data_IF_725210049751
#
_entry.id   IF_725210049751
#
_cell.length_a   1.000
_cell.length_b   1.000
_cell.length_c   1.000
_cell.angle_alpha   90.00
_cell.angle_beta   90.00
_cell.angle_gamma   90.00
#
_symmetry.space_group_name_H-M   'P 1'
#
loop_
_entity.id
_entity.type
_entity.pdbx_description
1 polymer ?
#
# COMPACT_ATOMS: atom_id res chain seq x y z
N UNK A 1 -29.30 20.80 -39.05
CA UNK A 1 -30.45 21.70 -39.37
C UNK A 1 -30.80 22.09 -40.63
N UNK A 2 -29.53 21.96 -41.96
CA UNK A 2 -29.40 22.03 -43.26
C UNK A 2 -30.93 21.69 -44.14
N UNK A 3 -31.14 20.04 -43.78
CA UNK A 3 -31.94 19.77 -44.51
C UNK A 3 -33.22 20.44 -44.28
N UNK A 4 -33.67 20.98 -43.10
CA UNK A 4 -34.86 21.79 -42.37
C UNK A 4 -35.74 22.09 -43.54
N UNK A 5 -36.87 22.04 -43.90
CA UNK A 5 -38.23 22.44 -44.42
C UNK A 5 -38.75 23.44 -43.97
N UNK A 6 -38.18 24.55 -44.54
CA UNK A 6 -38.66 26.07 -44.64
C UNK A 6 -39.74 26.98 -45.46
N UNK A 7 -40.99 27.21 -44.65
CA UNK A 7 -42.33 27.83 -45.74
C UNK A 7 -41.69 29.08 -46.50
N UNK A 8 -42.19 29.42 -47.51
CA UNK A 8 -41.92 30.84 -47.99
C UNK A 8 -42.87 31.33 -48.15
N UNK A 9 -43.41 33.02 -48.32
CA UNK A 9 -44.15 33.48 -48.22
C UNK A 9 -45.41 33.32 -49.38
N UNK A 10 -44.88 33.00 -50.41
CA UNK A 10 -45.58 32.14 -51.98
C UNK A 10 -46.02 30.48 -51.65
N UNK A 11 -46.03 30.08 -49.91
CA UNK A 11 -46.59 28.74 -49.53
C UNK A 11 -45.33 27.76 -50.24
N UNK A 12 -44.11 27.83 -51.21
CA UNK A 12 -43.82 27.17 -51.87
C UNK A 12 -42.82 26.52 -50.31
N UNK A 13 -41.78 25.61 -49.98
CA UNK A 13 -40.75 25.36 -49.23
C UNK A 13 -39.52 24.84 -50.01
N UNK A 14 -38.77 25.60 -48.96
CA UNK A 14 -37.35 25.27 -48.87
C UNK A 14 -36.42 24.88 -48.13
N UNK A 15 -35.33 24.85 -48.40
CA UNK A 15 -34.53 24.04 -46.86
C UNK A 15 -33.98 25.27 -46.55
N UNK A 16 -33.73 24.81 -44.59
CA UNK A 16 -33.17 25.71 -44.11
C UNK A 16 -31.40 26.79 -44.76
N UNK A 17 -30.76 25.52 -45.04
CA UNK A 17 -29.63 25.59 -45.48
C UNK A 17 -29.66 26.45 -46.85
N UNK A 18 -30.62 26.30 -47.91
CA UNK A 18 -31.06 27.10 -49.23
C UNK A 18 -31.21 28.67 -49.02
N UNK A 19 -32.14 28.57 -47.68
CA UNK A 19 -32.42 30.04 -47.29
C UNK A 19 -31.69 30.90 -46.73
N UNK A 20 -30.53 30.53 -46.18
CA UNK A 20 -29.24 30.84 -45.34
C UNK A 20 -28.22 31.31 -46.34
N UNK A 21 -28.33 30.29 -47.39
CA UNK A 21 -26.92 30.75 -48.57
C UNK A 21 -27.30 31.51 -49.67
N UNK A 22 -28.84 31.90 -49.31
CA UNK A 22 -29.69 32.66 -50.67
C UNK A 22 -28.76 34.52 -50.45
N UNK A 23 -28.44 34.98 -51.72
CA UNK A 23 -27.71 36.00 -50.86
C UNK A 23 -28.94 37.33 -50.78
N UNK A 24 -28.30 37.74 -49.89
CA UNK A 24 -28.81 39.07 -49.00
C UNK A 24 -30.08 39.89 -49.58
N UNK A 25 -30.50 39.99 -51.06
CA UNK A 25 -31.19 40.63 -51.91
C UNK A 25 -31.63 39.45 -53.19
N UNK A 26 -32.32 38.83 -52.93
CA UNK A 26 -32.75 37.91 -54.24
C UNK A 26 -34.33 37.29 -54.33
N UNK A 27 -34.72 37.70 -55.53
CA UNK A 27 -35.79 37.10 -55.76
C UNK A 27 -36.48 35.75 -55.02
N UNK A 28 -37.43 35.26 -54.90
CA UNK A 28 -37.93 33.91 -54.67
C UNK A 28 -37.20 32.88 -55.16
N UNK A 29 -36.29 31.88 -55.12
CA UNK A 29 -35.70 31.01 -56.01
C UNK A 29 -36.86 30.07 -56.54
N UNK A 30 -38.06 30.14 -56.16
CA UNK A 30 -39.09 29.12 -56.78
C UNK A 30 -40.08 29.80 -57.62
N UNK A 31 -40.87 31.28 -57.23
CA UNK A 31 -41.06 31.76 -57.83
C UNK A 31 -41.25 33.21 -58.65
N UNK A 32 -39.80 33.49 -58.29
CA UNK A 32 -39.24 34.59 -58.44
C UNK A 32 -40.04 36.18 -59.24
N UNK A 33 -40.95 35.89 -57.87
CA UNK A 33 -42.27 37.33 -58.26
C UNK A 33 -42.48 37.93 -56.88
N UNK A 34 -41.30 37.72 -55.88
CA UNK A 34 -41.58 38.17 -54.67
C UNK A 34 -40.34 37.99 -54.11
N UNK A 35 -39.59 39.22 -53.19
CA UNK A 35 -38.44 39.48 -52.72
C UNK A 35 -38.49 38.66 -51.24
N UNK A 36 -37.38 37.55 -50.92
CA UNK A 36 -37.72 37.57 -49.76
C UNK A 36 -36.78 37.92 -48.55
N UNK A 37 -36.96 37.71 -47.50
CA UNK A 37 -36.64 38.67 -46.10
C UNK A 37 -36.59 37.16 -45.54
N UNK A 38 -35.05 37.04 -45.29
CA UNK A 38 -35.03 35.77 -44.42
C UNK A 38 -35.35 35.48 -43.04
N UNK A 39 -35.46 36.60 -42.30
CA UNK A 39 -35.89 37.33 -41.42
C UNK A 39 -37.26 37.11 -41.25
N UNK A 40 -38.25 37.64 -41.63
CA UNK A 40 -39.60 37.15 -41.79
C UNK A 40 -39.88 35.73 -41.98
N UNK A 41 -39.43 35.47 -43.03
CA UNK A 41 -39.43 33.75 -43.11
C UNK A 41 -39.14 32.76 -42.25
N UNK A 42 -38.57 33.27 -41.23
CA UNK A 42 -37.69 32.56 -40.23
C UNK A 42 -38.99 32.98 -39.21
N UNK A 43 -39.84 33.89 -39.15
CA UNK A 43 -40.57 34.35 -38.34
C UNK A 43 -42.19 34.52 -38.39
N UNK A 44 -42.14 33.58 -39.32
CA UNK A 44 -43.50 32.60 -39.98
C UNK A 44 -43.91 31.67 -38.67
N UNK A 45 -44.82 31.53 -38.28
CA UNK A 45 -45.25 30.78 -36.61
C UNK A 45 -45.39 29.15 -36.95
N UNK A 46 -44.91 28.63 -37.77
CA UNK A 46 -45.08 27.71 -38.63
C UNK A 46 -43.35 27.24 -39.02
N UNK A 47 -42.79 28.10 -39.37
CA UNK A 47 -41.40 27.70 -38.93
C UNK A 47 -40.57 27.91 -38.44
N UNK A 48 -41.21 29.01 -36.97
CA UNK A 48 -40.49 29.15 -36.03
C UNK A 48 -40.96 28.06 -34.83
N UNK A 49 -41.88 27.46 -35.22
CA UNK A 49 -42.23 25.90 -34.62
C UNK A 49 -41.08 24.95 -35.34
N UNK A 50 -41.36 24.73 -36.25
CA UNK A 50 -40.18 23.68 -37.12
C UNK A 50 -39.04 23.47 -36.88
N UNK A 51 -38.77 24.92 -36.73
CA UNK A 51 -36.97 25.42 -36.17
C UNK A 51 -36.77 24.95 -34.44
N UNK A 52 -37.86 25.41 -33.78
CA UNK A 52 -37.84 25.12 -32.46
C UNK A 52 -37.82 23.36 -32.21
N UNK A 53 -39.12 22.76 -32.43
CA UNK A 53 -38.77 21.34 -32.82
C UNK A 53 -37.64 20.31 -32.89
N UNK A 54 -36.78 21.03 -34.47
CA UNK A 54 -35.14 20.42 -34.64
C UNK A 54 -34.66 20.85 -33.58
N UNK A 55 -34.05 22.16 -32.90
CA UNK A 55 -33.57 22.63 -32.18
C UNK A 55 -33.63 21.30 -30.79
N UNK A 56 -35.36 21.61 -30.25
CA UNK A 56 -35.42 20.15 -29.06
C UNK A 56 -34.87 18.85 -29.65
N UNK A 57 -35.34 18.23 -31.02
CA UNK A 57 -34.80 17.05 -31.22
C UNK A 57 -33.35 16.69 -31.06
N UNK A 58 -31.84 17.46 -31.70
CA UNK A 58 -30.72 17.78 -31.41
C UNK A 58 -30.49 18.23 -30.24
N UNK A 59 -30.70 18.91 -29.24
CA UNK A 59 -30.48 18.89 -28.11
C UNK A 59 -30.98 17.69 -26.96
N UNK A 60 -31.95 17.02 -27.42
CA UNK A 60 -32.29 15.41 -26.69
C UNK A 60 -31.20 14.28 -27.50
N UNK A 61 -31.02 14.67 -28.87
CA UNK A 61 -30.07 13.46 -29.31
C UNK A 61 -28.31 13.60 -28.58
N UNK A 62 -28.28 14.60 -28.44
CA UNK A 62 -27.16 15.43 -27.77
C UNK A 62 -27.14 14.82 -26.40
N UNK A 63 -28.64 15.01 -25.22
CA UNK A 63 -28.48 14.43 -24.36
C UNK A 63 -28.41 13.20 -23.99
N UNK A 64 -29.18 11.87 -25.03
CA UNK A 64 -28.95 10.34 -25.31
C UNK A 64 -27.28 10.05 -25.27
N UNK A 65 -26.59 11.21 -26.15
CA UNK A 65 -25.11 10.46 -26.07
C UNK A 65 -24.60 10.80 -24.97
N UNK A 66 -24.19 11.88 -24.44
CA UNK A 66 -23.81 12.37 -22.71
C UNK A 66 -24.98 11.38 -21.58
N UNK A 67 -26.06 10.93 -21.67
CA UNK A 67 -26.91 10.01 -20.48
C UNK A 67 -25.76 8.61 -21.47
N UNK A 68 -25.29 8.14 -22.19
CA UNK A 68 -24.84 7.08 -22.80
C UNK A 68 -23.51 7.18 -22.15
N UNK A 69 -22.85 7.65 -22.42
CA UNK A 69 -20.97 8.44 -21.55
C UNK A 69 -21.21 8.51 -20.60
N UNK A 70 -22.08 8.81 -19.90
CA UNK A 70 -22.00 8.56 -18.18
C UNK A 70 -22.20 7.45 -17.74
N UNK A 71 -23.17 6.52 -18.62
CA UNK A 71 -23.09 5.04 -18.20
C UNK A 71 -21.75 4.04 -18.24
N UNK A 72 -21.30 4.33 -19.28
CA UNK A 72 -20.03 4.28 -19.58
C UNK A 72 -18.80 4.39 -18.66
N UNK A 73 -19.00 5.64 -17.98
CA UNK A 73 -17.90 6.29 -17.45
C UNK A 73 -18.09 5.40 -15.82
N UNK A 74 -19.42 5.09 -15.08
CA UNK A 74 -19.91 4.68 -14.07
C UNK A 74 -19.63 2.97 -14.05
N UNK A 75 -19.59 2.38 -15.48
CA UNK A 75 -18.80 0.77 -15.44
C UNK A 75 -17.59 1.05 -15.01
N UNK A 76 -16.98 1.57 -15.81
CA UNK A 76 -15.66 1.71 -15.79
C UNK A 76 -14.83 2.53 -14.88
N UNK A 77 -15.72 3.39 -13.54
CA UNK A 77 -15.28 3.39 -12.67
C UNK A 77 -15.69 2.35 -11.32
N UNK A 78 -16.47 1.90 -11.68
CA UNK A 78 -16.59 0.67 -11.03
C UNK A 78 -15.23 -0.30 -11.07
N UNK A 79 -15.13 -0.54 -12.56
CA UNK A 79 -13.76 -1.63 -12.55
C UNK A 79 -12.46 -1.19 -11.86
N UNK A 80 -11.81 -0.03 -12.25
CA UNK A 80 -11.12 0.98 -11.75
C UNK A 80 -10.73 0.70 -10.18
N UNK A 81 -11.94 1.16 -9.63
CA UNK A 81 -12.45 1.46 -8.21
C UNK A 81 -11.79 0.04 -7.64
N UNK A 82 -12.19 -1.34 -8.23
CA UNK A 82 -11.98 -2.37 -7.92
C UNK A 82 -10.87 -3.20 -8.27
N UNK A 83 -10.55 -2.95 -9.24
CA UNK A 83 -8.90 -3.26 -9.29
C UNK A 83 -7.71 -2.51 -8.49
N UNK A 84 -8.16 -1.34 -8.16
CA UNK A 84 -7.00 -0.90 -7.10
C UNK A 84 -7.24 -1.17 -5.87
N UNK A 85 -8.57 -1.72 -5.58
CA UNK A 85 -8.64 -2.02 -4.08
C UNK A 85 -7.74 -3.57 -4.39
N UNK A 86 -8.24 -4.42 -5.21
CA UNK A 86 -7.60 -5.86 -5.62
C UNK A 86 -5.80 -5.70 -5.40
N UNK A 87 -5.43 -4.55 -5.65
CA UNK A 87 -4.18 -4.28 -6.05
C UNK A 87 -3.66 -3.80 -4.93
N UNK A 88 -4.04 -3.28 -4.18
CA UNK A 88 -3.91 -2.77 -2.42
C UNK A 88 -4.23 -4.20 -1.60
N UNK A 89 -4.98 -4.60 -1.77
CA UNK A 89 -5.46 -5.75 -1.19
C UNK A 89 -4.01 -7.05 -1.22
N UNK A 90 -3.89 -6.90 -2.80
CA UNK A 90 -2.89 -8.02 -3.05
C UNK A 90 -1.09 -7.67 -2.66
N UNK A 91 -1.07 -6.27 -2.06
CA UNK A 91 0.37 -5.81 -1.67
C UNK A 91 0.00 -6.16 -0.36
N UNK A 92 -0.68 -5.88 0.84
CA UNK A 92 -1.29 -6.37 2.04
C UNK A 92 -0.75 -7.80 2.62
N UNK A 93 -1.46 -8.99 1.13
CA UNK A 93 -0.95 -10.15 1.21
C UNK A 93 0.27 -10.31 1.15
N UNK A 94 0.84 -10.05 0.41
CA UNK A 94 2.59 -10.35 -0.31
C UNK A 94 3.42 -9.84 1.08
N UNK A 95 3.04 -8.56 1.49
CA UNK A 95 3.69 -8.03 2.96
C UNK A 95 3.54 -8.92 4.35
N UNK A 96 2.23 -9.56 4.26
CA UNK A 96 1.84 -10.44 5.48
C UNK A 96 3.00 -11.39 5.05
N UNK A 97 2.65 -12.29 4.21
CA UNK A 97 3.74 -13.91 3.89
C UNK A 97 4.91 -13.43 3.83
N UNK A 98 5.68 -12.54 3.58
CA UNK A 98 6.67 -12.11 3.87
C UNK A 98 7.29 -11.82 5.13
N UNK A 99 6.40 -11.08 5.98
CA UNK A 99 6.44 -11.12 6.99
C UNK A 99 6.77 -12.57 8.48
N UNK A 100 5.70 -13.24 7.94
CA UNK A 100 5.35 -14.63 8.12
C UNK A 100 6.93 -15.52 7.98
N UNK A 101 7.66 -15.65 6.82
CA UNK A 101 8.58 -15.94 6.32
C UNK A 101 10.13 -15.51 7.56
N UNK A 102 9.84 -13.95 7.19
CA UNK A 102 10.60 -13.27 8.33
C UNK A 102 10.66 -13.93 9.96
N UNK A 103 9.79 -14.23 10.52
CA UNK A 103 9.54 -15.12 11.38
C UNK A 103 9.98 -15.77 12.12
N UNK A 104 9.78 -16.75 10.83
CA UNK A 104 9.76 -18.05 10.93
C UNK A 104 11.31 -18.70 10.49
N UNK A 105 11.90 -18.06 9.83
CA UNK A 105 13.52 -17.39 9.63
C UNK A 105 14.13 -17.33 11.11
N UNK A 106 13.95 -16.66 11.79
CA UNK A 106 14.26 -16.31 12.84
C UNK A 106 14.03 -17.20 14.18
N UNK A 107 12.94 -17.58 14.07
CA UNK A 107 12.64 -18.73 14.89
C UNK A 107 13.53 -19.62 14.96
N UNK A 108 13.61 -20.25 13.81
CA UNK A 108 14.35 -21.46 13.32
C UNK A 108 16.32 -21.18 13.64
N UNK A 109 16.46 -20.51 13.32
CA UNK A 109 18.09 -19.72 13.60
C UNK A 109 18.20 -19.98 15.11
N UNK A 110 16.89 -19.21 16.13
CA UNK A 110 17.20 -19.10 17.31
C UNK A 110 17.41 -20.72 17.89
N UNK A 111 16.47 -22.03 17.43
CA UNK A 111 16.58 -23.18 17.87
C UNK A 111 18.17 -23.98 17.56
N UNK A 112 17.90 -23.07 16.19
CA UNK A 112 20.04 -24.24 15.75
C UNK A 112 21.03 -23.38 16.81
N UNK A 113 20.73 -22.35 17.03
CA UNK A 113 21.93 -21.26 17.64
C UNK A 113 21.45 -22.35 19.14
N UNK A 114 20.27 -22.51 20.12
CA UNK A 114 20.10 -23.25 20.77
C UNK A 114 20.78 -24.20 21.10
N UNK A 115 20.64 -25.60 19.95
CA UNK A 115 20.58 -26.46 19.39
C UNK A 115 22.55 -26.79 19.31
N UNK A 116 23.09 -25.26 18.68
CA UNK A 116 24.62 -25.43 19.10
C UNK A 116 25.06 -25.18 20.11
N UNK A 117 24.71 -24.28 20.84
CA UNK A 117 24.98 -24.49 22.34
C UNK A 117 24.58 -25.23 23.28
N UNK A 118 23.76 -26.30 23.01
CA UNK A 118 23.65 -27.42 23.84
C UNK A 118 24.48 -28.49 23.05
N UNK A 119 25.22 -28.86 21.94
CA UNK A 119 26.15 -29.88 21.37
C UNK A 119 27.30 -29.38 21.95
N UNK A 120 27.59 -28.19 21.85
CA UNK A 120 28.98 -27.64 22.63
C UNK A 120 29.21 -28.10 23.88
N UNK A 121 28.37 -27.98 25.00
CA UNK A 121 28.48 -27.60 25.99
C UNK A 121 28.34 -29.34 26.16
N UNK A 122 27.75 -30.51 25.65
CA UNK A 122 27.63 -31.44 26.02
C UNK A 122 28.90 -31.72 25.76
N UNK A 123 29.67 -31.51 24.43
CA UNK A 123 30.92 -31.75 24.00
C UNK A 123 32.65 -31.22 25.20
N UNK A 124 32.07 -30.39 25.71
CA UNK A 124 33.10 -29.80 26.43
C UNK A 124 33.02 -30.63 28.06
N UNK A 125 31.75 -31.08 28.23
CA UNK A 125 31.80 -32.04 29.51
C UNK A 125 32.28 -33.42 29.01
N UNK A 126 32.27 -33.66 27.91
CA UNK A 126 32.69 -35.26 27.66
C UNK A 126 33.85 -35.16 27.36
N UNK A 127 34.63 -34.44 26.91
CA UNK A 127 36.86 -33.70 26.62
C UNK A 127 36.85 -34.04 27.65
N UNK A 128 36.37 -32.69 28.77
CA UNK A 128 36.49 -32.77 30.28
C UNK A 128 36.52 -34.17 30.87
N UNK A 129 35.56 -35.17 30.70
CA UNK A 129 34.99 -36.49 31.33
C UNK A 129 36.92 -37.37 30.73
N UNK A 130 36.94 -37.10 29.90
CA UNK A 130 38.20 -37.85 29.38
C UNK A 130 39.34 -37.51 29.33
N UNK A 131 39.21 -36.02 30.08
CA UNK A 131 40.78 -35.78 30.29
C UNK A 131 41.04 -36.09 31.60
N UNK A 132 39.74 -36.83 32.38
CA UNK A 132 40.12 -36.99 34.01
C UNK A 132 40.06 -38.69 33.80
N UNK A 133 39.76 -38.98 32.85
CA UNK A 133 39.69 -40.81 33.12
C UNK A 133 41.23 -41.40 32.38
N UNK A 134 41.68 -40.05 31.35
CA UNK A 134 43.19 -40.71 30.81
C UNK A 134 44.34 -40.26 31.51
N UNK A 135 44.02 -39.58 32.80
CA UNK A 135 44.76 -39.74 34.12
C UNK A 135 45.64 -40.70 34.56
N UNK A 136 46.95 -41.02 34.38
CA UNK A 136 47.67 -41.71 35.02
C UNK A 136 48.99 -41.55 35.84
N UNK A 137 49.20 -42.07 37.11
CA UNK A 137 50.14 -41.74 37.87
C UNK A 137 51.46 -42.19 37.40
N UNK A 138 52.68 -41.32 37.43
CA UNK A 138 53.92 -42.07 37.10
C UNK A 138 54.28 -42.60 38.09
N UNK A 139 54.66 -44.38 38.22
CA UNK A 139 55.14 -44.99 38.94
C UNK A 139 56.52 -44.96 39.09
N UNK A 140 57.80 -44.74 40.29
CA UNK A 140 58.84 -44.61 40.11
C UNK A 140 59.08 -46.28 39.96
N UNK A 141 60.13 -46.48 38.80
CA UNK A 141 60.26 -47.51 38.42
C UNK A 141 61.89 -47.65 38.22
N UNK A 142 62.61 -48.67 39.11
CA UNK A 142 63.81 -48.86 38.67
C UNK A 142 64.63 -47.76 39.48
N UNK A 143 64.62 -47.07 40.08
CA UNK A 143 65.61 -46.11 41.06
C UNK A 143 65.46 -46.62 42.50
N UNK A 144 66.99 -46.72 43.06
CA UNK A 144 67.18 -47.18 44.34
C UNK A 144 67.53 -45.46 45.24
N UNK A 145 67.45 -44.81 44.58
CA UNK A 145 67.76 -43.13 45.11
C UNK A 145 66.37 -43.06 46.27
N UNK A 146 65.77 -43.14 46.76
CA UNK A 146 65.17 -42.51 47.94
C UNK A 146 64.50 -41.07 47.92
N UNK A 147 65.80 -40.36 47.50
CA UNK A 147 65.44 -38.76 47.36
C UNK A 147 64.38 -38.77 46.24
N UNK A 148 65.06 -39.12 45.43
CA UNK A 148 64.35 -39.05 43.81
C UNK A 148 62.83 -39.41 43.67
N UNK A 149 62.38 -40.72 44.39
CA UNK A 149 61.66 -41.13 44.50
C UNK A 149 60.44 -40.55 45.79
N UNK A 150 60.83 -39.36 46.67
CA UNK A 150 59.96 -38.67 47.74
C UNK A 150 60.09 -37.44 46.55
N UNK A 151 60.54 -36.87 45.52
CA UNK A 151 60.72 -35.70 44.76
C UNK A 151 59.52 -36.10 43.65
N UNK A 152 59.39 -37.30 43.35
CA UNK A 152 58.43 -37.64 42.30
C UNK A 152 57.07 -38.33 42.94
N UNK A 153 57.08 -38.28 43.89
CA UNK A 153 55.84 -38.60 44.99
C UNK A 153 55.54 -37.09 45.31
N UNK A 154 56.03 -36.25 45.86
CA UNK A 154 55.29 -34.38 46.04
C UNK A 154 54.98 -34.16 44.66
N UNK A 155 55.93 -34.92 43.31
CA UNK A 155 55.00 -34.06 42.39
C UNK A 155 53.77 -34.60 41.57
N UNK A 156 53.52 -36.19 41.82
CA UNK A 156 52.04 -36.95 41.86
C UNK A 156 51.12 -36.24 42.69
N UNK A 157 51.47 -36.06 44.05
CA UNK A 157 50.49 -35.25 44.74
C UNK A 157 49.87 -34.70 44.80
N UNK A 158 50.95 -33.24 44.21
CA UNK A 158 50.14 -32.09 42.94
C UNK A 158 49.64 -31.78 42.29
N UNK A 159 50.19 -33.11 41.42
CA UNK A 159 49.16 -33.00 40.28
C UNK A 159 47.59 -33.90 40.21
N UNK A 160 48.08 -34.82 41.77
CA UNK A 160 46.69 -35.34 41.94
C UNK A 160 45.53 -34.67 42.85
N UNK A 161 45.84 -33.10 43.72
CA UNK A 161 45.55 -32.40 44.38
C UNK A 161 44.65 -31.46 43.25
N UNK A 162 45.35 -30.88 42.23
CA UNK A 162 44.78 -30.29 40.90
C UNK A 162 43.68 -30.86 40.23
N UNK A 163 43.62 -32.39 40.01
CA UNK A 163 42.31 -33.35 39.35
C UNK A 163 41.76 -33.07 40.23
N UNK A 164 41.58 -33.32 41.62
CA UNK A 164 41.02 -33.39 42.53
C UNK A 164 39.94 -32.13 42.30
N UNK A 165 40.56 -30.91 42.61
CA UNK A 165 39.99 -29.87 42.97
C UNK A 165 39.08 -29.63 41.11
N UNK A 166 39.46 -30.01 40.07
CA UNK A 166 38.88 -29.91 38.83
C UNK A 166 37.71 -30.78 39.17
N UNK A 167 37.89 -32.04 39.69
CA UNK A 167 36.67 -32.46 39.90
C UNK A 167 35.72 -31.98 40.97
N UNK A 168 36.10 -31.55 41.77
CA UNK A 168 34.60 -30.58 43.03
C UNK A 168 34.16 -29.68 42.08
N UNK A 169 35.20 -28.99 41.35
CA UNK A 169 34.39 -27.74 40.84
C UNK A 169 33.32 -28.57 39.31
N UNK A 170 33.44 -29.62 38.76
CA UNK A 170 32.65 -29.70 38.06
C UNK A 170 31.28 -31.06 38.81
N UNK A 171 31.46 -31.49 39.81
CA UNK A 171 30.73 -31.79 40.35
C UNK A 171 29.84 -31.13 40.94
N UNK A 172 30.27 -29.88 41.44
CA UNK A 172 29.32 -28.83 41.76
C UNK A 172 28.42 -27.74 40.74
N UNK A 173 29.40 -28.03 39.38
CA UNK A 173 28.79 -27.53 38.33
C UNK A 173 27.51 -28.43 37.51
N UNK A 174 27.40 -29.55 37.95
CA UNK A 174 26.44 -30.49 37.80
C UNK A 174 25.56 -30.47 38.70
N UNK A 175 25.74 -30.03 39.64
CA UNK A 175 24.38 -29.93 40.68
C UNK A 175 23.89 -28.38 40.22
N UNK A 176 24.81 -27.76 40.74
CA UNK A 176 24.61 -26.20 39.68
C UNK A 176 23.50 -26.47 38.80
N UNK A 177 21.89 -26.05 39.25
CA UNK A 177 20.59 -26.37 37.57
C UNK A 177 21.04 -24.65 36.92
N UNK A 178 21.50 -24.69 36.17
CA UNK A 178 21.63 -24.05 34.99
C UNK A 178 20.70 -23.65 33.98
N UNK A 179 19.66 -22.70 34.09
CA UNK A 179 18.65 -21.90 33.51
C UNK A 179 18.61 -20.87 32.32
N UNK A 180 18.56 -21.72 30.88
CA UNK A 180 18.81 -20.91 30.16
C UNK A 180 17.44 -20.00 29.96
N UNK A 181 17.65 -18.76 30.43
CA UNK A 181 16.31 -17.80 30.03
C UNK A 181 16.47 -17.18 28.93
N UNK A 182 15.74 -16.93 27.59
CA UNK A 182 14.64 -16.23 26.79
C UNK A 182 14.78 -14.60 26.96
N UNK A 183 15.60 -13.95 26.40
CA UNK A 183 15.22 -12.54 27.09
C UNK A 183 13.98 -11.70 25.68
N UNK A 184 13.17 -11.46 26.39
CA UNK A 184 12.29 -10.72 26.09
C UNK A 184 12.57 -9.76 25.08
N UNK A 185 12.29 -9.02 23.81
CA UNK A 185 11.95 -8.42 23.10
C UNK A 185 11.94 -6.75 23.96
N UNK A 186 13.20 -6.40 23.99
CA UNK A 186 12.88 -4.78 24.59
C UNK A 186 11.92 -3.47 23.59
N UNK A 187 11.56 -3.87 22.59
CA UNK A 187 10.33 -3.06 21.70
C UNK A 187 9.54 -4.08 21.28
N UNK A 188 8.07 -3.28 21.79
CA UNK A 188 7.24 -3.58 21.39
C UNK A 188 7.07 -3.57 19.39
N UNK A 189 6.65 -4.77 18.98
CA UNK A 189 6.30 -5.05 17.63
C UNK A 189 4.72 -3.98 17.30
N UNK A 190 5.34 -2.87 16.31
CA UNK A 190 4.20 -2.17 15.84
C UNK A 190 4.01 -2.31 14.56
N UNK A 191 3.14 -3.22 14.59
CA UNK A 191 2.44 -3.50 12.70
C UNK A 191 1.86 -2.37 11.79
N UNK A 192 1.35 -0.97 12.26
CA UNK A 192 1.30 0.05 11.75
C UNK A 192 2.69 0.69 11.23
N UNK A 193 3.96 0.70 11.28
CA UNK A 193 5.16 0.41 11.23
C UNK A 193 5.75 -0.05 9.98
N UNK A 194 5.03 -1.63 9.90
CA UNK A 194 5.06 -2.47 8.60
C UNK A 194 3.78 -2.69 7.97
N UNK A 195 3.05 -2.48 8.32
CA UNK A 195 1.84 -2.79 6.90
C UNK A 195 1.33 -1.28 6.67
N UNK A 196 2.08 -0.18 7.40
CA UNK A 196 1.38 1.70 7.31
C UNK A 196 -0.12 1.53 7.14
N UNK A 197 -0.63 2.61 6.39
CA UNK A 197 -2.21 3.35 6.62
C UNK A 197 -2.53 3.59 5.57
N UNK A 198 -3.49 2.96 5.06
CA UNK A 198 -4.47 3.23 3.77
C UNK A 198 -4.47 4.87 3.62
N UNK A 199 -3.95 5.37 3.22
CA UNK A 199 -4.09 6.85 3.15
C UNK A 199 -4.81 7.35 1.31
N UNK A 200 -5.93 7.82 1.57
CA UNK A 200 -6.99 8.33 -0.32
C UNK A 200 -5.62 9.48 -0.33
N UNK A 201 -5.29 9.49 -1.78
CA UNK A 201 -3.99 10.59 -1.91
C UNK A 201 -4.98 11.16 -3.17
N UNK A 202 -5.53 12.21 -3.40
CA UNK A 202 -5.76 13.14 -4.82
C UNK A 202 -4.26 13.37 -5.68
N UNK A 203 -4.17 12.89 -6.64
CA UNK A 203 -3.18 13.23 -7.35
C UNK A 203 -4.03 14.72 -8.33
N UNK A 204 -5.16 14.77 -8.49
CA UNK A 204 -5.05 15.89 -9.11
C UNK A 204 -5.13 17.25 -8.23
N UNK A 205 -4.97 16.88 -7.01
CA UNK A 205 -5.60 18.16 -5.66
C UNK A 205 -4.57 18.16 -5.28
N UNK A 206 -3.60 17.14 -5.28
CA UNK A 206 -1.81 16.85 -4.30
C UNK A 206 -2.25 17.11 -2.95
N UNK A 207 -3.08 16.35 -2.50
CA UNK A 207 -3.74 16.38 -1.19
C UNK A 207 -4.60 14.83 -0.34
N UNK A 208 -4.02 14.74 0.52
CA UNK A 208 -5.13 13.51 1.08
C UNK A 208 -6.03 13.96 1.57
N UNK A 209 -6.93 12.78 1.25
CA UNK A 209 -8.68 12.87 1.74
C UNK A 209 -8.27 12.06 2.85
N UNK A 210 -9.06 12.13 4.06
CA UNK A 210 -8.96 11.67 5.28
C UNK A 210 -10.82 10.78 5.59
N UNK A 211 -10.24 9.66 5.51
CA UNK A 211 -11.60 9.03 5.40
C UNK A 211 -12.45 8.98 6.86
N UNK A 212 -13.53 9.32 7.02
CA UNK A 212 -14.45 8.97 8.09
C UNK A 212 -15.12 10.64 8.71
N UNK A 213 -16.03 11.02 8.94
CA UNK A 213 -16.88 11.18 9.97
C UNK A 213 -18.09 10.66 9.59
N UNK A 214 -18.66 9.37 10.06
CA UNK A 214 -20.20 9.22 10.03
C UNK A 214 -21.42 10.22 10.45
N UNK A 215 -21.88 10.41 9.83
CA UNK A 215 -23.29 11.67 10.34
C UNK A 215 -24.40 11.10 10.59
N UNK A 216 -24.48 10.67 12.09
CA UNK A 216 -25.90 9.98 12.27
C UNK A 216 -26.62 11.42 12.47
N UNK A 217 -27.96 11.15 12.57
CA UNK A 217 -29.24 11.69 12.43
C UNK A 217 -28.95 13.51 11.72
N UNK A 218 -30.33 12.84 10.66
CA UNK A 218 -31.28 13.78 10.16
C UNK A 218 -32.51 12.96 9.63
N UNK A 219 -33.25 12.01 10.80
CA UNK A 219 -34.34 11.30 10.09
C UNK A 219 -35.59 12.67 10.54
N UNK A 220 -35.82 13.68 9.59
CA UNK A 220 -37.09 14.09 9.84
C UNK A 220 -38.15 13.80 8.85
N UNK A 221 -38.99 12.92 9.68
CA UNK A 221 -40.48 12.13 9.06
C UNK A 221 -40.65 12.44 7.41
N UNK A 222 -41.60 11.85 7.33
CA UNK A 222 -42.50 11.60 6.35
C UNK A 222 -42.17 11.51 4.65
N UNK A 223 -41.72 10.42 4.18
CA UNK A 223 -42.28 10.15 3.52
C UNK A 223 -41.96 8.31 3.28
N UNK A 224 -43.38 7.56 3.52
CA UNK A 224 -42.85 6.09 3.10
C UNK A 224 -43.31 5.26 1.91
N UNK A 225 -41.81 4.45 1.80
CA UNK A 225 -41.97 3.56 0.94
C UNK A 225 -41.53 3.74 -0.79
N UNK A 226 -40.53 2.95 -0.39
CA UNK A 226 -39.85 2.38 -1.90
C UNK A 226 -38.59 2.84 -2.71
N UNK A 227 -37.41 2.99 -2.71
CA UNK A 227 -36.43 1.91 -3.50
C UNK A 227 -35.72 2.62 -4.01
N UNK A 228 -34.30 2.13 -3.45
CA UNK A 228 -32.86 2.04 -3.57
C UNK A 228 -31.92 3.06 -4.48
N UNK A 229 -30.90 3.77 -3.69
CA UNK A 229 -29.30 3.82 -3.94
C UNK A 229 -29.71 5.29 -4.83
N UNK A 230 -29.02 6.32 -3.84
CA UNK A 230 -27.78 7.53 -4.84
C UNK A 230 -27.69 8.37 -3.53
N UNK A 231 -26.33 8.39 -3.26
CA UNK A 231 -25.92 9.19 -2.24
C UNK A 231 -25.59 10.50 -3.50
N UNK A 232 -26.34 11.71 -3.68
CA UNK A 232 -25.92 12.75 -4.59
C UNK A 232 -25.14 13.55 -3.43
N UNK A 233 -23.93 13.63 -4.05
CA UNK A 233 -22.91 14.23 -2.97
C UNK A 233 -22.78 15.82 -3.66
N UNK A 234 -23.53 16.87 -2.72
CA UNK A 234 -23.42 18.31 -3.04
C UNK A 234 -22.11 18.72 -2.40
N UNK A 235 -21.27 19.35 -3.11
CA UNK A 235 -19.78 20.25 -2.84
C UNK A 235 -20.59 21.51 -2.09
N UNK A 236 -20.19 21.37 -1.20
CA UNK A 236 -19.57 22.90 -0.18
C UNK A 236 -18.29 23.25 0.09
N UNK A 237 -17.93 24.56 -0.69
CA UNK A 237 -16.54 24.63 -0.52
C UNK A 237 -16.64 25.53 1.13
N UNK A 238 -15.09 25.65 1.40
CA UNK A 238 -14.20 26.42 2.25
C UNK A 238 -14.40 25.74 3.41
N UNK A 239 -12.83 25.63 4.56
CA UNK A 239 -11.90 26.60 4.54
C UNK A 239 -10.71 26.05 4.99
N UNK A 240 -9.30 26.51 4.22
CA UNK A 240 -7.87 25.70 5.23
C UNK A 240 -7.54 26.26 6.61
N UNK A 241 -6.39 25.00 6.28
CA UNK A 241 -5.57 25.45 7.55
C UNK A 241 -5.02 24.45 8.18
N UNK A 242 -3.66 23.71 8.48
CA UNK A 242 -2.67 24.20 7.65
C UNK A 242 -1.45 22.80 8.24
N UNK A 243 -0.74 22.27 7.54
CA UNK A 243 0.64 21.87 7.77
C UNK A 243 2.01 22.23 7.80
N UNK A 244 2.82 23.40 8.29
CA UNK A 244 3.91 23.35 7.98
C UNK A 244 5.06 22.51 7.49
N UNK A 245 5.75 22.55 6.72
CA UNK A 245 6.89 21.87 6.31
C UNK A 245 8.31 22.30 7.23
N UNK A 246 8.42 21.06 7.68
CA UNK A 246 9.89 21.22 7.92
C UNK A 246 10.66 19.82 7.09
N UNK A 247 11.68 20.74 6.00
CA UNK A 247 12.69 20.23 5.09
C UNK A 247 13.70 19.43 5.39
N UNK A 248 14.24 18.32 5.00
CA UNK A 248 15.29 17.79 4.93
C UNK A 248 16.34 19.39 5.12
N UNK A 249 17.98 18.70 5.96
CA UNK A 249 19.40 19.13 5.31
C UNK A 249 20.46 17.86 5.77
N UNK A 250 20.24 17.02 4.25
CA UNK A 250 21.48 15.92 4.26
C UNK A 250 22.36 17.43 3.72
N UNK A 251 23.56 17.24 4.28
CA UNK A 251 24.79 17.47 3.36
C UNK A 251 26.17 16.65 3.96
N UNK A 252 26.42 16.10 2.89
CA UNK A 252 27.31 14.67 3.17
C UNK A 252 28.27 15.59 2.09
N UNK A 253 29.67 15.81 2.32
CA UNK A 253 30.85 15.48 1.89
C UNK A 253 32.26 15.85 2.08
N UNK A 254 33.07 15.16 2.64
CA UNK A 254 34.37 14.88 2.19
C UNK A 254 35.05 13.54 2.76
N UNK A 255 35.30 12.73 1.70
CA UNK A 255 36.85 12.29 1.63
C UNK A 255 37.84 13.07 1.48
N UNK A 256 38.89 12.60 2.20
CA UNK A 256 40.34 13.26 1.56
C UNK A 256 40.88 11.96 1.85
N UNK A 257 41.67 10.99 1.16
CA UNK A 257 42.89 10.53 1.05
C UNK A 257 44.27 11.18 1.22
N UNK A 258 45.05 10.94 2.02
CA UNK A 258 46.97 10.91 1.87
C UNK A 258 47.18 10.10 3.13
N UNK A 259 47.66 8.79 2.29
CA UNK A 259 49.03 8.81 2.15
C UNK A 259 50.05 9.32 3.11
N UNK A 260 50.88 8.17 4.37
CA UNK A 260 51.85 7.71 4.16
C UNK A 260 51.79 6.57 4.81
#
# INVERSE_FOLDING_TARGET
MDDLKIYLPCAFKTTYKQLIESDKSSKCSICHSHKININECLEIPRNKLNIKQRQIELELENFEQMRSGIEQVKEKNVEFINSDFDRLKNEIDLMREKLKKSIDDYYFKILDELEAKRRNKIKENEEDLKEIESFKIESPSGSDDYLFKIDTHEINLSLLKDKINLYEERAQFSEKKIIYNLKKAKTIFNLEDIFGVIDLFDENFNKSINFCEPVESLISSDVSDFGSSSNYFKINHLTNSGYNKKALKTKSKKLKKKQF
#
